data_IF_661086899537
#
_entry.id   IF_661086899537
#
_cell.length_a   1.000
_cell.length_b   1.000
_cell.length_c   1.000
_cell.angle_alpha   90.00
_cell.angle_beta   90.00
_cell.angle_gamma   90.00
#
_symmetry.space_group_name_H-M   'P 1'
#
loop_
_entity.id
_entity.type
_entity.pdbx_description
1 polymer ?
#
# COMPACT_ATOMS: atom_id res chain seq x y z
N UNK A 1 11.87 34.18 -10.66
CA UNK A 1 11.47 32.72 -10.52
C UNK A 1 10.23 32.57 -9.58
N UNK A 2 9.34 32.48 -10.18
CA UNK A 2 7.76 32.24 -10.24
C UNK A 2 8.21 30.58 -9.50
N UNK A 3 8.04 30.29 -8.42
CA UNK A 3 8.17 29.07 -7.80
C UNK A 3 6.63 28.40 -8.11
N UNK A 4 6.87 27.78 -8.81
CA UNK A 4 5.60 26.59 -9.24
C UNK A 4 5.71 25.55 -8.36
N UNK A 5 4.68 26.31 -6.93
CA UNK A 5 3.93 24.98 -6.21
C UNK A 5 2.91 24.33 -6.72
N UNK A 6 3.42 22.77 -6.85
CA UNK A 6 2.38 22.10 -7.80
C UNK A 6 0.91 22.19 -6.94
N UNK A 7 0.10 21.71 -7.30
CA UNK A 7 -1.29 21.82 -6.42
C UNK A 7 -1.22 20.69 -5.68
N UNK A 8 -0.60 19.86 -5.31
CA UNK A 8 -0.70 19.06 -4.51
C UNK A 8 0.41 18.80 -2.93
N UNK A 9 1.01 20.16 -3.20
CA UNK A 9 1.89 20.21 -1.89
C UNK A 9 0.68 20.68 -0.28
N UNK A 10 -0.41 20.17 -0.37
CA UNK A 10 -1.31 20.51 0.46
C UNK A 10 -1.94 19.20 1.16
N UNK A 11 -1.59 17.78 0.73
CA UNK A 11 -1.87 16.21 0.68
C UNK A 11 -1.08 15.98 2.76
N UNK A 12 -0.71 16.56 2.90
CA UNK A 12 -0.17 16.35 3.82
C UNK A 12 0.27 17.76 5.12
N UNK A 13 -0.46 17.37 6.35
CA UNK A 13 -0.29 18.32 6.89
C UNK A 13 0.75 19.70 7.03
N UNK A 14 0.75 20.88 7.31
CA UNK A 14 1.57 21.87 7.01
C UNK A 14 2.49 21.73 8.40
N UNK A 15 1.98 21.50 9.16
CA UNK A 15 2.67 21.05 10.82
C UNK A 15 4.16 19.81 10.48
N UNK A 16 3.82 19.40 9.54
CA UNK A 16 4.98 17.98 9.05
C UNK A 16 5.69 18.99 8.55
N UNK A 17 5.16 19.56 7.71
CA UNK A 17 6.62 20.55 6.75
C UNK A 17 7.12 21.36 7.22
N UNK A 18 6.74 22.40 8.65
CA UNK A 18 7.13 23.21 9.53
C UNK A 18 8.04 22.08 10.10
N UNK A 19 7.93 21.25 10.92
CA UNK A 19 8.37 20.37 11.41
C UNK A 19 9.78 19.74 11.06
N UNK A 20 9.23 19.57 9.81
CA UNK A 20 11.05 18.68 8.90
C UNK A 20 12.00 19.60 8.62
N UNK A 21 11.13 20.93 7.78
CA UNK A 21 12.74 22.36 8.32
C UNK A 21 13.19 22.20 9.46
N UNK A 22 12.57 22.31 10.10
CA UNK A 22 13.40 22.72 11.51
C UNK A 22 13.99 21.09 12.05
N UNK A 23 14.22 20.20 11.74
CA UNK A 23 14.85 19.09 11.52
C UNK A 23 16.03 19.20 11.17
N UNK A 24 15.79 19.76 9.48
CA UNK A 24 17.04 20.17 8.70
C UNK A 24 18.10 21.18 8.91
N UNK A 25 17.06 22.16 9.56
CA UNK A 25 17.74 23.44 10.22
C UNK A 25 18.44 23.00 11.69
N UNK A 26 18.60 21.67 12.14
CA UNK A 26 19.21 20.95 13.30
C UNK A 26 18.32 22.25 14.53
N UNK A 27 17.30 22.31 14.58
CA UNK A 27 16.28 23.24 15.33
C UNK A 27 15.70 22.09 16.04
N UNK A 28 15.31 21.10 15.41
CA UNK A 28 14.06 20.09 16.60
C UNK A 28 15.20 18.56 15.99
N UNK A 29 15.21 17.77 16.88
CA UNK A 29 15.71 16.28 17.15
C UNK A 29 14.80 15.74 17.05
N UNK A 30 15.02 14.47 16.63
CA UNK A 30 14.52 12.88 16.22
C UNK A 30 13.08 12.68 17.24
N UNK A 31 13.02 12.95 18.26
CA UNK A 31 11.85 12.43 19.27
C UNK A 31 11.23 13.43 18.88
N UNK A 32 11.50 14.78 19.30
CA UNK A 32 10.43 15.51 19.44
C UNK A 32 9.55 15.92 18.34
N UNK A 33 10.48 15.45 17.26
CA UNK A 33 9.92 15.12 15.51
C UNK A 33 9.08 14.32 15.18
N UNK A 34 9.13 12.99 15.98
CA UNK A 34 8.00 12.07 15.92
C UNK A 34 7.15 12.15 16.69
N UNK A 35 6.92 12.87 17.81
CA UNK A 35 6.02 13.56 18.30
C UNK A 35 5.06 14.51 17.82
N UNK A 36 5.43 15.39 16.78
CA UNK A 36 5.04 16.45 16.01
C UNK A 36 4.19 15.70 15.00
N UNK A 37 5.04 14.49 14.75
CA UNK A 37 4.37 14.05 13.33
C UNK A 37 3.15 12.72 14.15
N UNK A 38 3.32 12.26 14.66
CA UNK A 38 2.04 11.46 15.77
C UNK A 38 1.11 12.47 15.52
N UNK A 39 1.05 13.67 16.34
CA UNK A 39 0.28 14.65 16.55
C UNK A 39 -0.09 15.03 15.24
N UNK A 40 0.67 15.23 14.30
CA UNK A 40 -0.24 15.89 13.19
C UNK A 40 -0.80 15.02 12.14
N UNK A 41 -0.41 13.57 12.42
CA UNK A 41 -1.24 12.40 11.36
C UNK A 41 -2.44 12.06 12.23
N UNK A 42 -2.67 12.64 13.23
CA UNK A 42 -3.47 11.66 14.03
C UNK A 42 -5.17 12.06 13.27
N UNK A 43 -5.31 12.62 12.41
CA UNK A 43 -6.55 12.92 12.00
C UNK A 43 -6.76 12.05 10.65
N UNK A 44 -5.49 11.65 9.97
CA UNK A 44 -5.01 10.27 8.85
C UNK A 44 -5.45 8.95 9.82
N UNK A 45 -4.50 8.73 10.57
CA UNK A 45 -4.75 7.86 11.61
C UNK A 45 -6.19 7.78 11.76
N UNK A 46 -6.72 8.36 12.38
CA UNK A 46 -8.42 8.10 12.71
C UNK A 46 -9.24 7.74 11.02
N UNK A 47 -9.35 8.45 9.96
CA UNK A 47 -9.74 7.99 8.83
C UNK A 47 -9.26 6.58 8.72
N UNK A 48 -7.73 6.15 8.47
CA UNK A 48 -7.52 5.11 8.45
C UNK A 48 -7.93 4.05 9.71
N UNK A 49 -8.23 4.35 10.95
CA UNK A 49 -8.88 3.34 11.68
C UNK A 49 -10.40 3.14 11.19
N UNK A 50 -10.99 4.27 11.36
CA UNK A 50 -12.42 4.56 11.04
C UNK A 50 -12.79 3.54 9.74
N UNK A 51 -11.91 3.70 8.53
CA UNK A 51 -12.04 2.45 7.40
C UNK A 51 -11.68 0.77 7.70
N UNK A 52 -10.86 0.52 9.38
CA UNK A 52 -10.88 -0.94 9.16
C UNK A 52 -11.45 -1.61 10.60
N UNK A 53 -11.78 -0.64 11.42
CA UNK A 53 -12.18 -1.47 12.87
C UNK A 53 -13.24 -2.07 12.33
N UNK A 54 -13.83 -3.23 13.23
CA UNK A 54 -14.75 -3.71 13.23
C UNK A 54 -16.01 -2.94 14.42
N UNK A 55 -17.32 -2.83 14.42
CA UNK A 55 -18.06 -2.09 15.46
C UNK A 55 -17.62 -2.69 16.28
N UNK A 56 -17.78 -2.22 17.54
CA UNK A 56 -17.35 -2.45 19.25
C UNK A 56 -15.76 -3.05 19.86
N UNK A 57 -14.95 -3.00 18.60
CA UNK A 57 -13.52 -3.37 18.84
C UNK A 57 -12.98 -2.14 19.75
N UNK A 58 -12.25 -2.70 20.65
CA UNK A 58 -11.41 -1.15 21.46
C UNK A 58 -10.78 -0.75 20.91
N UNK A 59 -9.69 -1.26 20.45
CA UNK A 59 -8.59 -0.58 18.69
C UNK A 59 -8.19 -1.56 17.33
N UNK A 60 -7.56 -0.60 16.93
CA UNK A 60 -7.31 -1.50 15.72
C UNK A 60 -6.61 -2.60 15.83
N UNK A 61 -5.36 -3.10 16.53
CA UNK A 61 -4.87 -4.03 16.05
C UNK A 61 -5.46 -5.27 16.73
N UNK A 62 -5.89 -4.82 18.26
CA UNK A 62 -7.33 -6.08 18.53
C UNK A 62 -8.44 -6.33 17.24
N UNK A 63 -8.59 -4.98 16.74
CA UNK A 63 -9.74 -5.57 15.87
C UNK A 63 -9.47 -6.36 14.49
N UNK A 64 -8.21 -5.81 13.75
CA UNK A 64 -7.53 -7.13 13.23
C UNK A 64 -7.49 -8.23 13.23
N UNK A 65 -6.74 -8.18 14.66
CA UNK A 65 -6.62 -9.90 15.40
C UNK A 65 -7.65 -10.55 15.16
N UNK A 66 -8.89 -9.75 15.39
CA UNK A 66 -10.04 -10.58 15.55
C UNK A 66 -10.58 -11.01 14.08
N UNK A 67 -10.11 -10.39 13.48
CA UNK A 67 -10.75 -10.42 12.08
C UNK A 67 -10.00 -11.48 11.20
N UNK A 68 -8.52 -11.37 11.60
CA UNK A 68 -7.62 -12.49 10.92
C UNK A 68 -7.72 -13.97 11.49
N UNK A 69 -7.49 -13.86 12.73
CA UNK A 69 -8.50 -15.26 13.47
C UNK A 69 -9.62 -15.47 13.09
N UNK A 70 -10.46 -14.77 13.21
CA UNK A 70 -12.31 -15.75 12.58
C UNK A 70 -11.53 -16.35 10.78
N UNK A 71 -10.65 -15.33 10.14
CA UNK A 71 -10.80 -16.02 8.58
C UNK A 71 -10.03 -17.60 9.07
N UNK A 72 -8.68 -17.42 9.81
CA UNK A 72 -7.71 -18.59 9.66
C UNK A 72 -8.25 -19.69 10.47
N UNK A 73 -9.35 -19.44 11.51
CA UNK A 73 -9.76 -20.07 12.31
C UNK A 73 -9.05 -20.15 13.77
N UNK A 74 -8.50 -19.23 13.94
CA UNK A 74 -8.04 -19.40 15.60
C UNK A 74 -8.90 -18.75 16.50
N UNK A 75 -9.29 -19.06 17.17
CA UNK A 75 -9.85 -18.51 18.49
C UNK A 75 -8.90 -17.43 19.43
N UNK A 76 -7.97 -18.21 19.68
CA UNK A 76 -7.18 -17.49 20.56
C UNK A 76 -5.80 -16.18 19.98
N UNK A 77 -7.14 -15.21 20.36
CA UNK A 77 -6.44 -13.87 20.24
C UNK A 77 -5.23 -13.88 20.13
N UNK A 78 -4.16 -13.44 21.43
CA UNK A 78 -3.33 -13.87 22.27
C UNK A 78 -2.39 -14.36 20.90
N UNK A 79 -2.97 -15.32 20.55
CA UNK A 79 -1.62 -16.42 19.91
C UNK A 79 -1.92 -15.54 17.68
N UNK A 80 -3.04 -14.94 17.42
CA UNK A 80 -2.87 -14.75 16.43
C UNK A 80 -2.05 -13.38 16.57
N UNK A 81 -2.00 -12.63 17.42
CA UNK A 81 -1.50 -11.21 17.86
C UNK A 81 -0.13 -11.75 18.19
N UNK A 82 0.38 -12.94 18.77
CA UNK A 82 2.16 -13.26 18.48
C UNK A 82 2.52 -13.46 17.05
N UNK A 83 1.49 -13.90 15.97
CA UNK A 83 1.57 -14.43 14.88
C UNK A 83 2.11 -12.72 14.16
N UNK A 84 0.42 -12.41 14.65
CA UNK A 84 1.43 -10.80 13.73
C UNK A 84 2.26 -10.11 14.17
N UNK A 85 2.71 -10.16 15.10
CA UNK A 85 4.16 -9.30 15.73
C UNK A 85 5.30 -9.92 14.75
N UNK A 86 4.95 -10.96 14.92
CA UNK A 86 6.44 -12.15 14.10
C UNK A 86 5.80 -12.29 12.55
N UNK A 87 5.21 -11.41 12.11
CA UNK A 87 4.76 -11.52 10.77
C UNK A 87 6.10 -11.18 9.82
N UNK A 88 7.17 -10.36 9.84
CA UNK A 88 7.77 -9.97 8.98
C UNK A 88 8.85 -11.25 9.10
N UNK A 89 9.00 -11.99 10.16
CA UNK A 89 10.16 -12.93 10.29
C UNK A 89 9.17 -14.37 9.98
N UNK A 90 8.15 -14.39 9.70
CA UNK A 90 7.40 -15.54 9.35
C UNK A 90 7.52 -15.65 7.47
N UNK A 91 7.05 -14.21 7.16
CA UNK A 91 7.69 -13.71 5.75
C UNK A 91 8.84 -14.52 4.92
N UNK A 92 10.07 -13.92 5.85
CA UNK A 92 11.44 -14.24 5.96
C UNK A 92 11.33 -15.56 5.78
N UNK A 93 11.04 -16.76 6.67
CA UNK A 93 11.85 -17.85 7.10
C UNK A 93 10.75 -18.51 6.07
N UNK A 94 9.75 -18.51 5.28
CA UNK A 94 9.01 -18.62 4.70
C UNK A 94 9.58 -19.17 3.10
N UNK A 95 10.02 -17.81 2.64
CA UNK A 95 10.86 -17.17 1.83
C UNK A 95 12.43 -18.22 1.65
N UNK A 96 13.38 -18.35 2.68
CA UNK A 96 13.94 -18.96 3.10
C UNK A 96 13.81 -20.62 2.43
N UNK A 97 12.74 -20.96 3.43
CA UNK A 97 12.82 -22.59 3.47
C UNK A 97 12.17 -22.95 1.88
N UNK A 98 11.22 -22.08 0.87
CA UNK A 98 11.15 -22.51 0.06
C UNK A 98 11.84 -21.73 -1.39
N UNK A 99 13.46 -21.63 -0.59
CA UNK A 99 14.03 -21.61 -1.90
C UNK A 99 14.05 -21.29 -3.46
N UNK A 100 13.19 -20.04 -3.27
CA UNK A 100 12.82 -19.09 -4.04
C UNK A 100 14.02 -18.53 -5.10
N UNK A 101 14.08 -19.05 -6.32
CA UNK A 101 14.64 -18.34 -7.05
C UNK A 101 13.98 -17.05 -7.34
N UNK A 102 14.79 -16.34 -7.40
CA UNK A 102 14.49 -14.31 -7.55
C UNK A 102 14.50 -14.27 -9.29
N UNK A 103 14.99 -14.82 -9.77
CA UNK A 103 15.15 -15.06 -11.41
C UNK A 103 14.07 -15.44 -11.82
N UNK A 104 13.43 -16.70 -11.27
CA UNK A 104 12.19 -17.52 -11.73
C UNK A 104 10.77 -16.84 -11.73
N UNK A 105 10.35 -16.10 -12.54
CA UNK A 105 9.09 -15.62 -11.92
C UNK A 105 8.07 -16.60 -11.95
N UNK A 106 8.07 -17.63 -11.91
CA UNK A 106 7.31 -18.42 -11.80
C UNK A 106 7.32 -19.19 -10.58
N UNK A 107 8.09 -19.29 -9.70
CA UNK A 107 8.85 -19.67 -8.36
C UNK A 107 8.33 -18.52 -7.61
N UNK A 108 8.61 -16.95 -7.74
CA UNK A 108 8.30 -15.45 -6.98
C UNK A 108 6.72 -15.87 -6.86
N UNK A 109 5.79 -15.97 -8.41
CA UNK A 109 4.34 -16.08 -8.16
C UNK A 109 3.96 -17.03 -7.21
N UNK A 110 4.31 -18.27 -7.39
CA UNK A 110 4.20 -19.49 -6.42
C UNK A 110 4.39 -19.45 -4.85
N UNK A 111 5.48 -18.94 -4.66
CA UNK A 111 5.41 -18.27 -3.18
C UNK A 111 4.59 -17.25 -2.70
N UNK A 112 4.12 -16.04 -3.38
CA UNK A 112 3.54 -15.35 -3.19
C UNK A 112 1.79 -16.30 -2.76
N UNK A 113 1.51 -16.74 -4.22
CA UNK A 113 0.18 -18.07 -3.45
C UNK A 113 0.16 -18.57 -2.67
N UNK A 114 0.82 -18.85 -2.01
CA UNK A 114 1.26 -20.01 -1.20
C UNK A 114 1.59 -19.39 -0.09
N UNK A 115 2.12 -18.30 0.58
CA UNK A 115 2.43 -17.76 1.62
C UNK A 115 1.50 -17.66 2.23
N UNK A 116 1.18 -17.94 4.19
CA UNK A 116 0.29 -17.32 4.51
C UNK A 116 1.06 -16.46 5.56
N UNK A 117 2.35 -16.59 5.79
CA UNK A 117 3.06 -15.38 6.76
C UNK A 117 2.53 -14.31 6.53
N UNK A 118 2.17 -13.69 4.73
CA UNK A 118 1.86 -12.49 4.72
C UNK A 118 0.57 -12.36 5.21
N UNK A 119 -0.33 -12.87 5.62
CA UNK A 119 -1.84 -12.69 6.05
C UNK A 119 -1.64 -11.68 7.38
N UNK A 120 -0.34 -12.44 8.08
CA UNK A 120 0.30 -12.23 9.82
C UNK A 120 0.71 -10.74 9.85
N UNK A 121 1.55 -10.44 8.67
CA UNK A 121 2.32 -9.62 8.50
C UNK A 121 1.86 -8.12 7.91
N UNK A 122 1.08 -7.98 6.83
CA UNK A 122 -0.18 -6.97 6.63
C UNK A 122 -0.81 -6.27 7.57
N UNK A 123 -1.15 -7.77 8.18
CA UNK A 123 -2.42 -7.37 9.02
C UNK A 123 -2.03 -6.39 9.98
N UNK A 124 -0.65 -7.00 10.64
CA UNK A 124 0.26 -6.59 12.01
C UNK A 124 0.91 -4.85 11.31
N UNK A 125 1.12 -4.79 10.21
CA UNK A 125 1.87 -3.52 9.73
C UNK A 125 0.62 -2.46 9.06
N UNK A 126 -0.72 -3.15 9.02
CA UNK A 126 -1.87 -1.96 9.20
C UNK A 126 -2.33 -1.82 10.08
N UNK A 127 -2.07 -2.46 11.16
CA UNK A 127 -2.45 -2.16 12.57
C UNK A 127 -1.49 -1.07 13.50
N UNK A 128 -0.46 -0.72 12.69
CA UNK A 128 0.59 0.20 13.39
C UNK A 128 -0.18 1.61 12.90
N UNK A 129 -1.09 1.89 12.94
CA UNK A 129 -1.71 3.19 12.20
C UNK A 129 -1.17 4.68 13.13
N UNK A 130 -0.19 4.11 13.92
CA UNK A 130 0.77 5.49 13.96
C UNK A 130 1.80 5.29 13.36
N UNK A 131 2.45 4.20 13.14
CA UNK A 131 3.10 4.50 11.93
C UNK A 131 2.97 4.79 10.41
N UNK A 132 3.79 4.92 10.06
CA UNK A 132 4.02 6.31 8.87
C UNK A 132 3.15 5.61 7.75
N UNK A 133 3.85 4.26 7.16
CA UNK A 133 2.98 4.18 5.79
C UNK A 133 2.02 3.72 5.37
N UNK A 134 1.10 2.47 6.54
CA UNK A 134 -0.06 3.03 6.03
C UNK A 134 -0.74 3.32 5.79
N UNK A 135 -0.56 4.72 6.20
CA UNK A 135 -1.20 6.33 5.94
C UNK A 135 -0.72 6.91 4.98
N UNK A 136 0.04 6.10 4.12
CA UNK A 136 0.26 6.58 2.60
C UNK A 136 -0.93 6.46 1.73
N UNK A 137 -1.83 5.50 2.34
CA UNK A 137 -3.26 5.07 1.55
C UNK A 137 -4.52 6.39 1.88
N UNK A 138 -4.02 6.91 3.30
CA UNK A 138 -5.03 7.75 3.38
C UNK A 138 -4.63 9.29 2.39
N UNK A 139 -3.62 8.86 2.26
CA UNK A 139 -2.72 10.38 1.62
C UNK A 139 -3.38 10.63 0.20
N UNK A 140 -3.09 8.78 -0.46
CA UNK A 140 -3.46 8.58 -1.76
C UNK A 140 -5.36 8.56 -2.17
N UNK A 141 -5.85 8.58 -1.09
CA UNK A 141 -7.51 8.93 -1.09
C UNK A 141 -7.63 10.08 -0.87
N UNK A 142 -7.08 11.24 0.03
CA UNK A 142 -7.24 12.77 -0.01
C UNK A 142 -6.80 12.90 -1.70
N UNK A 143 -5.50 12.48 -2.53
CA UNK A 143 -5.42 12.90 -3.62
C UNK A 143 -6.37 12.56 -4.78
N UNK A 144 -6.82 11.25 -4.49
CA UNK A 144 -7.73 10.78 -5.35
C UNK A 144 -9.04 11.49 -5.41
N UNK A 145 -9.76 11.77 -3.75
CA UNK A 145 -11.04 12.87 -3.96
C UNK A 145 -10.92 14.23 -4.47
N UNK A 146 -9.36 14.79 -4.28
CA UNK A 146 -9.05 16.33 -5.27
C UNK A 146 -9.56 16.14 -6.60
N UNK A 147 -9.48 14.93 -7.51
CA UNK A 147 -8.92 14.70 -8.37
C UNK A 147 -10.50 14.13 -9.18
N UNK A 148 -11.33 14.22 -8.00
CA UNK A 148 -12.70 13.41 -8.66
C UNK A 148 -12.62 12.70 -9.21
N UNK A 149 -12.31 11.56 -9.15
CA UNK A 149 -11.90 9.42 -9.69
C UNK A 149 -12.79 8.90 -8.87
N UNK A 150 -13.62 7.93 -9.61
CA UNK A 150 -14.47 7.08 -9.14
C UNK A 150 -14.10 5.61 -9.41
N UNK A 151 -13.23 5.33 -10.31
CA UNK A 151 -12.72 4.33 -10.23
C UNK A 151 -10.94 4.16 -10.10
N UNK A 152 -11.32 3.27 -8.48
CA UNK A 152 -10.05 2.83 -8.23
C UNK A 152 -8.89 1.13 -8.50
N UNK A 153 -7.99 1.37 -8.53
CA UNK A 153 -7.63 0.05 -8.65
C UNK A 153 -6.44 -0.18 -7.62
N UNK A 154 -6.47 -1.49 -6.86
CA UNK A 154 -5.76 -1.32 -5.43
C UNK A 154 -4.94 -2.76 -6.48
N UNK A 155 -3.47 -2.78 -6.82
CA UNK A 155 -2.32 -3.44 -7.35
C UNK A 155 -1.69 -3.79 -6.41
N UNK A 156 -1.75 -5.20 -6.40
CA UNK A 156 -0.87 -5.81 -5.41
C UNK A 156 -1.49 -5.14 -3.97
N UNK A 157 -2.90 -5.66 -4.10
CA UNK A 157 -3.70 -5.06 -3.01
C UNK A 157 -3.52 -6.16 -1.54
N UNK A 158 -2.93 -6.57 -1.61
CA UNK A 158 -2.74 -7.49 -0.53
C UNK A 158 -3.73 -8.39 0.46
N UNK A 159 -4.10 -7.48 1.34
CA UNK A 159 -5.05 -7.91 2.62
C UNK A 159 -6.20 -7.06 2.15
N UNK A 160 -6.04 -6.29 1.21
CA UNK A 160 -7.27 -5.27 0.89
C UNK A 160 -7.52 -4.39 2.31
N UNK A 161 -6.38 -3.80 2.70
CA UNK A 161 -6.64 -2.69 3.78
C UNK A 161 -6.92 -1.60 3.41
N UNK A 162 -6.53 -1.16 2.32
CA UNK A 162 -6.28 -0.05 0.73
C UNK A 162 -7.86 0.53 0.22
N UNK A 163 -7.89 -0.50 -0.55
CA UNK A 163 -8.85 -1.11 -1.01
C UNK A 163 -10.44 -0.94 -0.05
N UNK A 164 -10.41 -1.09 0.78
CA UNK A 164 -11.65 -1.26 1.90
C UNK A 164 -11.88 0.35 2.27
N UNK A 165 -10.35 1.08 2.62
CA UNK A 165 -10.34 2.84 2.71
C UNK A 165 -11.08 3.06 1.76
N UNK A 166 -10.50 3.15 0.75
CA UNK A 166 -11.35 3.30 -1.15
C UNK A 166 -12.96 3.01 -0.71
N UNK A 167 -13.21 2.32 -0.81
CA UNK A 167 -14.30 1.58 -0.48
C UNK A 167 -14.86 2.18 -0.11
N UNK A 168 -15.49 2.36 1.46
CA UNK A 168 -15.98 3.24 2.09
C UNK A 168 -16.28 4.53 1.83
N UNK A 169 -15.72 4.77 1.42
CA UNK A 169 -15.39 6.57 0.89
C UNK A 169 -16.50 6.39 -0.56
N UNK A 170 -16.64 5.67 -1.08
CA UNK A 170 -17.65 6.08 -2.32
C UNK A 170 -16.96 5.42 -3.59
N UNK A 171 -15.63 4.93 -3.73
CA UNK A 171 -14.99 4.29 -5.01
C UNK A 171 -15.29 2.70 -5.15
N UNK A 172 -15.88 2.67 -6.35
CA UNK A 172 -15.62 2.00 -7.48
C UNK A 172 -14.27 1.26 -7.24
N UNK A 173 -13.86 -0.11 -6.21
CA UNK A 173 -12.99 -0.38 -6.06
C UNK A 173 -12.69 -1.66 -6.87
N UNK A 174 -11.35 -2.04 -7.19
CA UNK A 174 -11.18 -3.31 -7.87
C UNK A 174 -9.99 -3.77 -6.49
N UNK A 175 -9.53 -4.76 -6.59
CA UNK A 175 -8.39 -5.53 -6.10
C UNK A 175 -7.90 -6.25 -6.96
N UNK A 176 -6.51 -6.00 -7.33
CA UNK A 176 -5.64 -6.70 -8.19
C UNK A 176 -4.27 -7.24 -7.17
N UNK A 177 -4.37 -8.74 -7.04
CA UNK A 177 -3.24 -9.40 -6.60
C UNK A 177 -2.68 -10.56 -7.07
N UNK A 178 -1.92 -11.29 -7.38
CA UNK A 178 -1.37 -12.70 -7.45
C UNK A 178 -1.68 -13.68 -6.52
N UNK A 179 -1.84 -13.09 -5.11
CA UNK A 179 -2.07 -14.12 -3.85
C UNK A 179 -3.26 -14.30 -3.84
N UNK A 180 -3.62 -15.68 -4.28
CA UNK A 180 -4.81 -15.92 -3.99
C UNK A 180 -5.24 -16.31 -2.77
N UNK A 181 -4.89 -16.45 -1.99
CA UNK A 181 -5.27 -16.21 0.15
C UNK A 181 -5.44 -14.92 0.18
N UNK A 182 -4.85 -14.32 -0.37
CA UNK A 182 -5.16 -12.84 -0.16
C UNK A 182 -6.25 -12.44 -0.41
N UNK A 183 -6.14 -12.54 -2.04
CA UNK A 183 -7.82 -12.05 -2.66
C UNK A 183 -8.72 -12.72 -1.68
N UNK A 184 -8.83 -13.99 -1.29
CA UNK A 184 -9.82 -14.58 -0.34
C UNK A 184 -9.92 -14.16 0.57
N UNK A 185 -8.58 -13.80 1.45
CA UNK A 185 -8.99 -13.19 2.58
C UNK A 185 -9.60 -11.27 2.51
N UNK A 186 -9.35 -10.87 1.59
CA UNK A 186 -9.85 -9.64 1.40
C UNK A 186 -11.07 -9.51 0.97
N UNK A 187 -11.68 -10.21 -0.08
CA UNK A 187 -12.82 -10.87 -0.23
C UNK A 187 -13.84 -11.33 0.88
N UNK A 188 -13.73 -12.14 1.47
CA UNK A 188 -14.26 -12.09 3.26
C UNK A 188 -14.30 -10.82 3.99
N UNK A 189 -13.02 -10.01 4.08
CA UNK A 189 -13.60 -9.08 4.71
C UNK A 189 -14.22 -8.05 4.28
N UNK A 190 -14.37 -7.67 2.71
CA UNK A 190 -15.43 -6.84 2.07
C UNK A 190 -17.01 -7.37 2.63
N UNK A 191 -17.27 -9.03 2.51
CA UNK A 191 -18.33 -9.45 2.58
C UNK A 191 -18.88 -8.97 4.06
N UNK A 192 -18.06 -9.41 5.21
CA UNK A 192 -18.22 -9.23 6.60
C UNK A 192 -18.20 -7.78 6.85
N UNK A 193 -18.17 -6.77 5.66
CA UNK A 193 -18.78 -5.37 5.90
C UNK A 193 -19.58 -4.64 4.71
N UNK A 194 -20.13 -5.73 4.49
CA UNK A 194 -21.42 -5.26 3.39
C UNK A 194 -20.75 -4.42 2.18
N UNK A 195 -19.41 -4.37 1.76
CA UNK A 195 -18.75 -3.52 0.90
C UNK A 195 -18.94 -4.54 -0.36
N UNK A 196 -18.90 -4.12 -1.69
CA UNK A 196 -18.55 -4.61 -2.86
C UNK A 196 -17.62 -3.91 -3.41
N UNK A 197 -16.49 -4.77 -4.25
CA UNK A 197 -15.44 -4.10 -4.85
C UNK A 197 -15.50 -5.57 -6.24
N UNK A 198 -14.95 -5.44 -7.38
CA UNK A 198 -14.05 -6.16 -7.83
C UNK A 198 -13.05 -7.29 -7.91
N UNK A 199 -12.22 -7.99 -7.87
CA UNK A 199 -11.47 -8.88 -7.42
C UNK A 199 -10.73 -9.92 -8.50
N UNK A 200 -9.33 -9.24 -9.35
CA UNK A 200 -8.99 -10.08 -10.18
C UNK A 200 -7.42 -10.66 -9.74
N UNK A 201 -7.79 -11.99 -10.29
CA UNK A 201 -6.22 -12.86 -9.93
C UNK A 201 -5.41 -12.70 -10.93
N UNK A 202 -4.18 -11.39 -11.07
CA UNK A 202 -3.58 -11.23 -11.86
C UNK A 202 -2.23 -12.07 -12.34
N UNK A 203 -2.62 -13.36 -12.00
CA UNK A 203 -1.55 -14.56 -12.51
C UNK A 203 -2.34 -14.81 -13.64
N UNK A 204 -3.66 -15.31 -13.92
CA UNK A 204 -4.75 -15.48 -14.59
C UNK A 204 -5.31 -14.19 -15.39
N UNK A 205 -6.33 -13.62 -14.95
CA UNK A 205 -6.71 -12.03 -15.52
C UNK A 205 -5.89 -11.14 -16.12
N UNK A 206 -6.33 -10.51 -17.21
CA UNK A 206 -5.74 -9.43 -17.58
C UNK A 206 -6.68 -8.14 -16.76
N UNK A 207 -5.91 -6.77 -16.25
CA UNK A 207 -6.76 -5.49 -16.41
C UNK A 207 -7.02 -5.05 -17.37
N UNK A 208 -8.53 -4.34 -17.25
CA UNK A 208 -9.65 -4.18 -18.36
C UNK A 208 -8.60 -2.65 -18.84
N UNK A 209 -8.48 -2.00 -20.25
CA UNK A 209 -7.98 -1.28 -20.67
C UNK A 209 -9.42 -0.13 -20.49
N UNK A 210 -8.21 1.17 -20.00
CA UNK A 210 -8.82 2.42 -19.60
C UNK A 210 -10.11 2.28 -18.41
N UNK A 211 -9.49 1.64 -17.44
CA UNK A 211 -10.93 1.67 -16.34
C UNK A 211 -10.46 2.16 -15.02
N UNK A 212 -9.67 2.61 -15.34
CA UNK A 212 -9.63 3.80 -13.39
C UNK A 212 -9.09 4.43 -13.69
N UNK A 213 -9.29 5.68 -12.88
CA UNK A 213 -9.20 7.16 -12.81
C UNK A 213 -7.86 7.14 -11.40
N UNK A 214 -7.45 5.69 -10.84
CA UNK A 214 -6.80 6.19 -10.13
C UNK A 214 -6.56 4.73 -9.48
N UNK A 215 -5.05 4.49 -9.74
CA UNK A 215 -3.95 3.20 -9.63
C UNK A 215 -3.23 3.54 -8.17
N UNK A 216 -3.50 2.50 -7.30
CA UNK A 216 -2.24 2.62 -6.04
C UNK A 216 -1.50 1.38 -5.85
N UNK A 217 -0.42 1.26 -5.80
CA UNK A 217 0.81 0.41 -6.00
C UNK A 217 1.69 0.43 -4.33
N UNK A 218 1.03 0.27 -3.42
CA UNK A 218 1.76 0.37 -2.08
C UNK A 218 2.66 -0.49 -1.81
N UNK A 219 3.66 -0.16 -1.41
CA UNK A 219 5.12 -1.55 -1.58
C UNK A 219 5.24 -2.61 -2.47
N UNK A 220 4.92 -2.41 -3.50
CA UNK A 220 4.77 -4.07 -4.42
C UNK A 220 5.75 -3.28 -5.61
N UNK A 221 6.10 -2.60 -5.88
CA UNK A 221 7.03 -2.62 -6.79
C UNK A 221 8.43 -3.41 -6.76
N UNK A 222 9.49 -3.33 -5.75
CA UNK A 222 10.21 -3.93 -4.34
C UNK A 222 10.13 -5.68 -4.96
N UNK A 223 8.78 -6.45 -5.19
CA UNK A 223 8.51 -7.58 -5.18
C UNK A 223 8.07 -8.28 -6.20
N UNK A 224 8.32 -6.92 -7.44
CA UNK A 224 7.73 -7.55 -8.71
C UNK A 224 8.66 -7.76 -9.89
N UNK A 225 8.96 -9.33 -9.81
CA UNK A 225 9.65 -10.02 -11.33
C UNK A 225 10.35 -8.96 -12.27
N UNK A 226 9.59 -8.25 -12.90
CA UNK A 226 9.54 -6.86 -13.96
C UNK A 226 8.46 -5.51 -13.74
N UNK A 227 9.44 -4.87 -12.94
CA UNK A 227 8.53 -3.57 -12.41
C UNK A 227 8.32 -2.96 -13.84
N UNK A 228 9.18 -3.20 -14.77
CA UNK A 228 9.25 -2.35 -16.44
C UNK A 228 8.19 -2.57 -17.20
N UNK A 229 7.98 -3.67 -17.26
CA UNK A 229 7.03 -4.64 -18.22
C UNK A 229 5.18 -4.42 -17.28
N UNK A 230 5.57 -3.95 -15.94
CA UNK A 230 3.93 -3.38 -15.03
C UNK A 230 3.82 -2.60 -15.19
N UNK A 231 4.82 -1.34 -15.68
CA UNK A 231 4.80 -0.04 -16.10
C UNK A 231 3.38 -0.01 -17.42
N UNK A 232 3.78 -0.76 -18.03
CA UNK A 232 3.12 -0.79 -19.29
C UNK A 232 1.45 -1.58 -19.28
N UNK A 233 1.55 -2.17 -18.43
CA UNK A 233 0.27 -3.36 -17.71
C UNK A 233 -0.68 -1.66 -17.03
N UNK A 234 -0.17 -0.97 -16.36
CA UNK A 234 -0.96 -0.15 -15.61
C UNK A 234 -0.77 1.15 -16.70
N UNK A 235 -0.65 1.78 -17.40
CA UNK A 235 -0.50 2.57 -18.20
C UNK A 235 -2.09 2.42 -19.43
N UNK A 236 -1.92 1.17 -19.74
CA UNK A 236 -3.23 0.76 -20.21
C UNK A 236 -4.21 0.73 -19.61
N UNK A 237 -4.31 0.45 -18.27
CA UNK A 237 -5.19 0.03 -17.27
C UNK A 237 -6.00 1.65 -16.66
N UNK A 238 -5.06 2.21 -16.80
CA UNK A 238 -5.14 3.70 -16.67
C UNK A 238 -5.97 4.69 -17.97
N UNK A 239 -6.73 5.36 -17.67
CA UNK A 239 -7.32 6.24 -18.60
C UNK A 239 -6.70 7.05 -18.68
N UNK A 240 -7.12 7.93 -19.73
CA UNK A 240 -6.11 9.16 -20.16
C UNK A 240 -6.47 10.21 -18.94
N UNK A 241 -5.47 10.86 -18.44
CA UNK A 241 -5.41 11.78 -17.04
C UNK A 241 -5.16 11.24 -15.87
N UNK A 242 -5.43 10.09 -15.90
CA UNK A 242 -5.65 8.80 -14.33
C UNK A 242 -4.14 9.09 -14.19
N UNK A 243 -3.93 8.50 -12.47
CA UNK A 243 -2.87 8.67 -11.77
C UNK A 243 -2.74 7.21 -11.23
N UNK A 244 -1.11 7.23 -11.41
CA UNK A 244 -0.46 5.90 -10.20
C UNK A 244 0.03 6.47 -9.39
N UNK A 245 -0.41 6.27 -7.82
CA UNK A 245 -0.51 6.50 -6.98
C UNK A 245 0.95 5.90 -6.51
N UNK A 246 2.00 5.41 -5.84
CA UNK A 246 3.04 4.39 -5.90
C UNK A 246 4.23 4.86 -4.68
N UNK A 247 5.18 3.66 -4.27
CA UNK A 247 6.10 4.05 -4.03
C UNK A 247 7.20 2.97 -4.60
N UNK A 248 8.32 3.57 -4.64
CA UNK A 248 9.21 2.95 -5.79
C UNK A 248 10.74 3.23 -5.16
N UNK A 249 10.93 3.00 -3.99
CA UNK A 249 12.20 2.69 -3.25
C UNK A 249 12.14 1.22 -2.00
N UNK A 250 13.24 0.53 -1.83
CA UNK A 250 13.88 -0.47 -1.57
C UNK A 250 15.34 -0.39 -1.05
N UNK A 251 15.76 -0.94 0.11
CA UNK A 251 16.81 -1.40 0.49
C UNK A 251 17.28 -2.57 0.60
N UNK A 252 18.56 -2.94 0.64
CA UNK A 252 18.51 -4.55 0.72
C UNK A 252 18.43 -4.63 2.77
N UNK A 253 17.66 -5.36 2.86
CA UNK A 253 17.26 -5.55 4.47
C UNK A 253 17.37 -7.35 4.25
N UNK A 254 18.02 -7.89 5.56
CA UNK A 254 17.67 -9.29 6.03
C UNK A 254 16.49 -9.85 6.03
N UNK A 255 15.43 -9.04 6.64
CA UNK A 255 14.33 -9.18 7.07
C UNK A 255 13.11 -9.07 6.12
N UNK A 256 13.60 -8.72 4.52
CA UNK A 256 12.63 -8.83 3.92
C UNK A 256 13.58 -9.19 2.39
N UNK A 257 13.71 -10.64 2.85
CA UNK A 257 14.44 -11.39 1.63
C UNK A 257 13.76 -11.70 0.30
N UNK A 258 12.51 -11.14 0.39
CA UNK A 258 11.63 -11.07 -1.05
C UNK A 258 11.58 -10.06 -1.46
N UNK A 259 12.23 -8.67 -1.29
CA UNK A 259 13.27 -7.63 -2.00
C UNK A 259 13.84 -8.06 -2.94
N UNK A 260 13.78 -8.16 -4.25
CA UNK A 260 14.34 -8.07 -5.48
C UNK A 260 14.57 -7.15 -6.39
N UNK A 261 13.82 -5.92 -6.24
CA UNK A 261 14.45 -4.61 -7.02
C UNK A 261 15.09 -3.55 -6.28
N UNK A 262 16.02 -3.23 -6.26
CA UNK A 262 16.59 -2.89 -5.77
C UNK A 262 16.64 -0.86 -6.53
N UNK A 263 17.04 -1.16 -7.85
CA UNK A 263 17.30 -0.56 -9.07
C UNK A 263 15.96 -0.03 -9.69
N UNK A 264 15.36 1.16 -9.29
CA UNK A 264 14.19 1.73 -10.01
C UNK A 264 14.63 2.56 -11.13
N UNK A 265 15.63 2.52 -11.48
CA UNK A 265 16.10 3.58 -12.59
C UNK A 265 15.38 3.27 -13.79
N UNK A 266 15.32 2.22 -14.43
CA UNK A 266 14.55 1.53 -15.22
C UNK A 266 13.17 1.95 -15.35
N UNK A 267 12.52 1.27 -14.15
CA UNK A 267 11.30 1.85 -14.26
C UNK A 267 10.57 3.31 -14.43
N UNK A 268 11.40 4.25 -13.95
CA UNK A 268 11.54 5.91 -14.06
C UNK A 268 11.85 5.96 -15.68
N UNK A 269 12.48 5.11 -16.17
CA UNK A 269 12.51 5.55 -17.77
C UNK A 269 11.37 5.06 -18.60
N UNK A 270 11.15 4.07 -18.12
CA UNK A 270 9.78 3.18 -18.48
C UNK A 270 8.31 4.43 -18.23
N UNK A 271 8.43 4.92 -17.26
CA UNK A 271 7.38 5.89 -17.04
C UNK A 271 7.63 7.05 -17.86
N UNK A 272 8.60 7.54 -18.06
CA UNK A 272 8.81 8.80 -19.04
C UNK A 272 8.58 8.48 -20.59
N UNK A 273 9.21 7.27 -20.61
CA UNK A 273 8.74 6.83 -21.72
C UNK A 273 7.51 6.26 -22.51
N UNK A 274 6.52 6.20 -21.74
CA UNK A 274 5.30 6.20 -21.59
C UNK A 274 4.34 7.32 -21.32
N UNK A 275 4.85 8.42 -20.95
CA UNK A 275 4.36 9.80 -21.24
C UNK A 275 3.77 9.86 -19.77
N UNK A 276 3.91 9.24 -18.79
CA UNK A 276 3.77 9.74 -17.22
C UNK A 276 4.74 11.12 -17.60
N UNK A 277 3.28 11.77 -15.92
CA UNK A 277 4.11 12.79 -16.10
C UNK A 277 4.54 12.83 -14.15
N UNK A 278 5.34 13.14 -13.62
CA UNK A 278 5.39 12.90 -11.94
C UNK A 278 4.36 14.45 -11.62
N UNK A 279 3.74 14.14 -11.16
CA UNK A 279 2.53 15.84 -10.57
C UNK A 279 2.75 15.87 -8.90
N UNK A 280 3.16 14.78 -8.20
CA UNK A 280 3.33 14.82 -6.81
C UNK A 280 4.61 14.28 -6.31
N UNK A 281 4.96 14.50 -5.40
CA UNK A 281 5.92 14.02 -4.80
C UNK A 281 6.04 13.75 -2.60
N UNK A 282 6.14 13.02 -2.02
CA UNK A 282 6.30 12.97 -0.73
C UNK A 282 8.19 13.18 -0.45
N UNK A 283 8.65 14.02 -0.49
CA UNK A 283 9.72 13.92 0.31
C UNK A 283 9.79 13.96 2.14
N UNK A 284 9.40 13.94 2.26
CA UNK A 284 9.38 14.35 4.08
C UNK A 284 9.04 12.85 4.92
N UNK A 285 7.82 11.95 4.36
CA UNK A 285 7.56 11.32 5.11
C UNK A 285 7.83 9.25 4.45
N UNK A 286 6.90 9.09 3.69
CA UNK A 286 6.93 7.85 3.09
C UNK A 286 7.36 7.78 2.12
N UNK A 287 7.92 8.79 1.24
CA UNK A 287 8.35 8.89 -0.38
C UNK A 287 7.00 8.35 -1.25
N UNK A 288 6.22 7.86 -1.23
CA UNK A 288 5.40 7.89 -2.39
C UNK A 288 5.46 9.46 -3.43
N UNK A 289 5.15 8.65 -5.10
CA UNK A 289 4.81 9.23 -6.05
C UNK A 289 3.57 9.46 -6.57
N UNK A 290 3.38 10.33 -7.29
CA UNK A 290 2.26 10.15 -8.51
C UNK A 290 2.78 10.74 -9.49
N UNK A 291 2.46 10.00 -10.52
CA UNK A 291 2.70 10.07 -12.14
C UNK A 291 1.17 10.21 -12.71
N UNK A 292 0.92 11.12 -13.30
CA UNK A 292 0.00 11.40 -14.32
C UNK A 292 -0.12 10.57 -15.67
N UNK A 293 -0.82 9.60 -16.03
CA UNK A 293 -1.22 9.33 -17.54
C UNK A 293 -1.21 10.65 -18.60
N UNK A 294 -0.41 11.48 -19.28
CA UNK A 294 -0.69 12.49 -20.45
C UNK A 294 -1.32 12.00 -21.77
#
# INVERSE_FOLDING_TARGET
MRSTRGPHLDLLPDVLRRAWREVQNSRLGAEAFQERQARGLEAYAQVWRDALMLTGAPNLAGSLATELGRFVGIDDRTEVERRMRRGVHLVADEWRASRVDAQDRAAVEQYYDRSTGYLYDLIWWHALANDQSPLGYVTALAFAKRHGGCDHLDFGSGVGSGSLLFARHGFATTLGDISSTMLAFARWRFEQRHLSATFIDLKSDRLPAHAYDIITAMDVFEHLHDPVETIDVLWRALRPGGHLFGRFHAEPDETHPQHIVFDFGPTFDRLRARGFEETWRDRWLWGHQVFRKT
#
